data_IF_747120942254
#
_entry.id   IF_747120942254
#
_cell.length_a   1.000
_cell.length_b   1.000
_cell.length_c   1.000
_cell.angle_alpha   90.00
_cell.angle_beta   90.00
_cell.angle_gamma   90.00
#
_symmetry.space_group_name_H-M   'P 1'
#
loop_
_entity.id
_entity.type
_entity.pdbx_description
1 polymer ?
#
# COMPACT_ATOMS: atom_id res chain seq x y z
N UNK A 1 -16.88 6.95 33.62
CA UNK A 1 -15.20 6.74 33.29
C UNK A 1 -15.22 5.58 32.72
N UNK A 2 -15.39 4.92 31.37
CA UNK A 2 -14.51 4.04 30.57
C UNK A 2 -12.92 4.27 30.06
N UNK A 3 -12.56 2.85 31.43
CA UNK A 3 -10.70 2.85 31.40
C UNK A 3 -10.81 2.45 29.89
N UNK A 4 -10.35 3.39 29.44
CA UNK A 4 -9.27 2.65 27.76
C UNK A 4 -8.13 1.61 28.79
N UNK A 5 -8.35 0.49 28.44
CA UNK A 5 -7.21 -0.11 28.43
C UNK A 5 -6.19 0.36 27.27
N UNK A 6 -4.85 0.87 28.00
CA UNK A 6 -4.66 1.13 26.50
C UNK A 6 -2.91 -0.21 26.48
N UNK A 7 -2.86 -0.34 25.50
CA UNK A 7 -1.85 -1.14 24.67
C UNK A 7 -2.10 -2.51 24.85
N UNK A 8 -3.75 -2.99 24.60
CA UNK A 8 -4.07 -4.35 24.28
C UNK A 8 -4.51 -4.77 22.75
N UNK A 9 -5.21 -5.78 22.74
CA UNK A 9 -5.64 -6.41 20.99
C UNK A 9 -6.70 -5.66 20.68
N UNK A 10 -7.24 -4.68 21.41
CA UNK A 10 -8.61 -3.81 21.03
C UNK A 10 -7.76 -2.20 21.00
N UNK A 11 -6.98 -1.89 21.19
CA UNK A 11 -6.37 -0.49 20.96
C UNK A 11 -5.77 -0.61 19.50
N UNK A 12 -5.60 0.88 19.19
CA UNK A 12 -4.77 1.29 18.08
C UNK A 12 -3.30 0.76 17.96
N UNK A 13 -2.94 -0.53 17.10
CA UNK A 13 -3.47 -0.49 15.64
C UNK A 13 -4.25 -1.75 15.57
N UNK A 14 -4.64 -1.92 16.31
CA UNK A 14 -5.05 -3.77 15.95
C UNK A 14 -6.93 -3.32 15.90
N UNK A 15 -6.85 -2.30 16.41
CA UNK A 15 -8.48 -1.48 15.82
C UNK A 15 -8.44 -0.24 15.23
N UNK A 16 -9.07 -0.11 13.72
CA UNK A 16 -8.85 1.52 13.34
C UNK A 16 -9.98 2.18 14.17
N UNK A 17 -9.14 3.18 14.28
CA UNK A 17 -9.92 4.99 14.62
C UNK A 17 -10.65 5.39 13.85
N UNK A 18 -10.35 5.34 12.71
CA UNK A 18 -11.36 5.80 11.42
C UNK A 18 -12.15 5.06 10.64
N UNK A 19 -13.37 5.08 10.31
CA UNK A 19 -14.52 4.54 9.72
C UNK A 19 -14.99 5.12 8.43
N UNK A 20 -14.64 6.07 7.98
CA UNK A 20 -14.74 6.22 6.41
C UNK A 20 -13.88 5.37 5.66
N UNK A 21 -14.20 4.71 4.74
CA UNK A 21 -13.58 4.03 3.53
C UNK A 21 -13.47 5.00 2.60
N UNK A 22 -12.02 5.07 1.95
CA UNK A 22 -11.55 5.68 1.25
C UNK A 22 -10.40 5.06 -0.05
N UNK A 23 -10.67 5.50 -0.81
CA UNK A 23 -9.90 4.59 -2.10
C UNK A 23 -9.18 5.04 -2.91
N UNK A 24 -7.65 5.23 -3.34
CA UNK A 24 -6.80 5.81 -4.19
C UNK A 24 -6.60 4.99 -5.39
N UNK A 25 -6.50 4.89 -6.30
CA UNK A 25 -6.33 4.41 -7.42
C UNK A 25 -4.75 4.86 -7.93
N UNK A 26 -3.97 3.98 -8.60
CA UNK A 26 -2.79 4.57 -9.71
C UNK A 26 -2.35 3.61 -10.84
N UNK A 27 -2.18 4.40 -11.20
CA UNK A 27 -1.58 3.65 -13.10
C UNK A 27 0.17 4.15 -12.97
N UNK A 28 0.71 2.87 -13.30
CA UNK A 28 2.08 2.90 -13.15
C UNK A 28 2.98 2.13 -14.52
N UNK A 29 3.13 3.16 -15.83
CA UNK A 29 4.01 2.45 -16.67
C UNK A 29 5.06 1.99 -16.64
N UNK A 30 5.73 0.98 -16.92
CA UNK A 30 7.10 0.61 -17.26
C UNK A 30 6.96 0.08 -18.79
N UNK A 31 7.79 1.32 -19.65
CA UNK A 31 7.70 1.54 -20.94
C UNK A 31 8.50 0.50 -21.42
N UNK A 32 9.98 0.25 -20.52
CA UNK A 32 10.66 -1.29 -20.66
C UNK A 32 11.39 -1.84 -19.50
N UNK A 33 12.26 -3.20 -19.64
CA UNK A 33 12.49 -3.60 -18.87
C UNK A 33 13.38 -2.53 -17.65
N UNK A 34 13.05 -2.79 -17.15
CA UNK A 34 14.05 -1.95 -15.56
C UNK A 34 12.97 -1.81 -13.74
N UNK A 35 13.07 -0.80 -13.76
CA UNK A 35 12.51 0.21 -12.43
C UNK A 35 11.37 1.24 -12.79
N UNK A 36 10.27 1.25 -12.12
CA UNK A 36 9.11 2.65 -12.39
C UNK A 36 8.86 2.86 -10.83
N UNK A 37 8.82 4.37 -10.78
CA UNK A 37 8.02 4.71 -9.17
C UNK A 37 6.97 5.61 -9.68
N UNK A 38 5.93 5.37 -8.21
CA UNK A 38 5.28 6.42 -8.30
C UNK A 38 5.06 7.04 -6.93
N UNK A 39 4.84 8.57 -6.31
CA UNK A 39 5.01 8.46 -5.31
C UNK A 39 3.90 9.45 -5.25
N UNK A 40 2.55 9.77 -3.86
CA UNK A 40 1.85 10.88 -3.59
C UNK A 40 1.47 10.81 -1.96
N UNK A 41 0.97 11.88 -1.72
CA UNK A 41 0.82 11.95 -0.33
C UNK A 41 -1.03 12.01 -0.31
N UNK A 42 -1.53 12.39 0.99
CA UNK A 42 -2.85 12.83 1.13
C UNK A 42 -2.43 14.16 2.28
N UNK A 43 -3.52 14.57 2.41
CA UNK A 43 -3.22 16.07 3.16
C UNK A 43 -3.94 15.99 4.78
N UNK A 44 -4.41 14.95 4.96
CA UNK A 44 -5.12 14.54 6.29
C UNK A 44 -5.02 13.23 6.79
N UNK A 45 -5.08 13.01 7.51
CA UNK A 45 -4.16 11.43 8.64
C UNK A 45 -5.73 10.60 8.10
N UNK A 46 -4.79 9.37 8.23
CA UNK A 46 -5.71 8.09 7.59
C UNK A 46 -4.84 6.79 8.15
N UNK A 47 -5.81 5.86 8.22
CA UNK A 47 -5.25 4.67 8.49
C UNK A 47 -5.04 3.50 7.38
N UNK A 48 -3.93 3.24 6.93
CA UNK A 48 -3.77 2.06 5.26
C UNK A 48 -3.80 0.72 6.11
N UNK A 49 -4.38 0.56 4.97
CA UNK A 49 -5.19 -1.12 5.69
C UNK A 49 -5.05 -2.41 4.78
N UNK A 50 -4.97 -1.60 3.08
CA UNK A 50 -4.65 -2.90 2.28
C UNK A 50 -4.20 -1.82 0.57
N UNK A 51 -3.32 -2.81 0.47
CA UNK A 51 -3.06 -2.47 -1.15
C UNK A 51 -3.17 -4.03 -2.19
N UNK A 52 -3.75 -3.22 -3.25
CA UNK A 52 -3.71 -4.31 -4.41
C UNK A 52 -3.30 -3.68 -5.24
N UNK A 53 -2.23 -4.93 -6.38
CA UNK A 53 -1.57 -4.59 -6.83
C UNK A 53 -1.62 -5.57 -8.48
N UNK A 54 -2.08 -4.77 -9.48
CA UNK A 54 -2.28 -5.60 -10.46
C UNK A 54 -1.40 -5.09 -11.69
N UNK A 55 -0.53 -6.00 -12.70
CA UNK A 55 0.14 -5.86 -13.74
C UNK A 55 -0.40 -6.83 -14.99
N UNK A 56 -0.64 -6.04 -15.79
CA UNK A 56 -1.34 -6.61 -16.89
C UNK A 56 -0.52 -7.58 -17.52
N UNK A 57 0.90 -7.83 -17.41
CA UNK A 57 1.12 -9.21 -17.81
C UNK A 57 1.56 -9.61 -16.76
N UNK A 58 2.19 -10.80 -16.51
CA UNK A 58 2.73 -11.93 -15.69
C UNK A 58 3.88 -12.10 -15.56
N UNK A 59 5.07 -11.76 -15.14
CA UNK A 59 6.65 -12.49 -15.61
C UNK A 59 6.94 -12.86 -14.33
N UNK A 60 7.04 -14.63 -14.02
CA UNK A 60 7.65 -14.54 -12.30
C UNK A 60 8.94 -13.34 -11.91
N UNK A 61 9.72 -12.83 -12.68
CA UNK A 61 10.79 -12.11 -12.23
C UNK A 61 9.97 -10.87 -11.62
N UNK A 62 8.96 -10.33 -12.30
CA UNK A 62 8.47 -8.90 -11.96
C UNK A 62 7.95 -8.82 -10.04
N UNK A 63 8.01 -7.78 -9.57
CA UNK A 63 8.04 -7.78 -8.50
C UNK A 63 8.10 -6.41 -7.68
N UNK A 64 7.52 -5.68 -6.48
CA UNK A 64 6.89 -4.47 -6.41
C UNK A 64 7.41 -4.47 -4.82
N UNK A 65 7.46 -2.98 -4.52
CA UNK A 65 7.65 -2.67 -2.89
C UNK A 65 7.27 -1.61 -2.76
N UNK A 66 6.74 -1.41 -1.36
CA UNK A 66 6.42 -0.21 -0.56
C UNK A 66 7.06 0.70 0.24
N UNK A 67 7.02 2.00 0.43
CA UNK A 67 7.63 2.61 1.35
C UNK A 67 6.88 3.87 1.88
N UNK A 68 6.25 3.91 3.09
CA UNK A 68 5.69 4.77 3.66
C UNK A 68 6.21 5.85 5.10
N UNK A 69 5.74 6.82 4.89
CA UNK A 69 6.28 7.93 5.45
C UNK A 69 8.10 7.35 5.80
N UNK A 70 8.76 6.70 5.04
CA UNK A 70 10.01 6.45 5.01
C UNK A 70 10.53 5.18 5.46
N UNK A 71 9.31 4.16 6.08
CA UNK A 71 9.81 2.92 6.85
C UNK A 71 9.03 2.02 5.23
N UNK A 72 10.04 1.02 4.65
CA UNK A 72 9.97 -0.13 3.71
C UNK A 72 8.82 -0.53 5.07
N UNK A 73 7.56 -0.62 4.04
CA UNK A 73 6.22 -1.41 4.36
C UNK A 73 5.77 -2.55 3.77
N UNK A 74 6.69 -3.08 2.59
CA UNK A 74 6.55 -3.84 1.16
C UNK A 74 8.03 -3.83 1.32
N UNK A 75 8.77 -5.26 1.12
CA UNK A 75 10.07 -5.84 0.49
C UNK A 75 9.93 -6.86 -0.17
N UNK A 76 10.18 -6.84 -1.71
CA UNK A 76 10.18 -7.61 -2.28
C UNK A 76 8.87 -8.67 -2.75
N UNK A 77 7.88 -8.14 -3.49
CA UNK A 77 6.74 -9.12 -3.45
C UNK A 77 6.67 -9.26 -4.74
N UNK A 78 6.92 -10.48 -5.21
CA UNK A 78 6.29 -10.96 -6.38
C UNK A 78 5.00 -11.00 -7.19
N UNK A 79 4.71 -10.58 -8.38
CA UNK A 79 3.54 -10.74 -8.69
C UNK A 79 3.02 -11.70 -9.53
N UNK A 80 2.38 -12.75 -8.55
CA UNK A 80 1.88 -14.22 -9.17
C UNK A 80 0.37 -13.66 -9.46
N UNK A 81 -0.44 -14.97 -10.16
CA UNK A 81 -1.16 -14.89 -11.11
C UNK A 81 -2.21 -14.38 -10.38
N UNK A 82 -2.95 -14.33 -9.41
CA UNK A 82 -3.48 -13.59 -8.53
C UNK A 82 -3.42 -12.00 -8.65
N UNK A 83 -4.70 -11.36 -8.51
CA UNK A 83 -4.85 -10.08 -8.42
C UNK A 83 -4.69 -9.85 -6.76
N UNK A 84 -2.89 -9.37 -6.58
CA UNK A 84 -2.39 -9.28 -5.46
C UNK A 84 -2.98 -8.30 -4.37
N UNK A 85 -3.18 -8.14 -3.28
CA UNK A 85 -3.74 -8.23 -2.69
C UNK A 85 -3.26 -8.51 -0.97
N UNK A 86 -2.38 -7.36 -0.31
CA UNK A 86 -1.90 -7.27 0.75
C UNK A 86 -3.03 -6.64 1.70
N UNK A 87 -3.77 -7.44 2.77
CA UNK A 87 -4.68 -7.18 3.62
C UNK A 87 -3.13 -6.89 4.94
N UNK A 88 -3.22 -5.64 5.69
CA UNK A 88 -2.51 -5.53 6.63
C UNK A 88 -3.27 -6.33 8.35
N UNK A 89 -2.14 -6.49 8.77
CA UNK A 89 -2.59 -7.55 10.13
C UNK A 89 -3.31 -6.14 11.16
N UNK A 90 -2.63 -4.89 10.88
CA UNK A 90 -2.74 -3.67 11.48
C UNK A 90 -3.33 -2.94 10.71
N UNK A 91 -3.84 -1.74 11.07
CA UNK A 91 -4.42 -0.29 10.52
C UNK A 91 -3.13 0.30 10.46
N UNK A 92 -2.27 0.80 9.93
CA UNK A 92 -0.90 1.44 9.80
C UNK A 92 -1.49 2.92 9.46
N UNK A 93 -1.25 3.66 10.66
CA UNK A 93 -1.48 5.07 11.17
C UNK A 93 -0.39 5.57 10.03
N UNK A 94 -1.34 6.79 9.21
CA UNK A 94 -0.30 7.34 8.40
C UNK A 94 -1.08 8.92 8.59
N UNK A 95 0.30 9.55 8.52
CA UNK A 95 -0.01 11.47 9.23
C UNK A 95 -0.14 12.06 7.57
N UNK A 96 -0.95 12.96 7.33
CA UNK A 96 -1.11 14.19 6.20
C UNK A 96 0.09 14.42 6.31
N UNK A 97 0.76 14.54 5.20
CA UNK A 97 1.87 14.50 4.01
C UNK A 97 2.31 13.67 4.16
N UNK A 98 2.49 12.75 4.41
CA UNK A 98 3.79 10.98 4.54
C UNK A 98 3.37 10.59 3.74
N UNK A 99 4.42 9.78 2.41
CA UNK A 99 4.45 9.80 1.54
C UNK A 99 4.41 9.00 1.11
N UNK A 100 3.45 7.94 0.08
CA UNK A 100 3.79 6.55 -0.14
C UNK A 100 4.91 6.55 -1.29
N UNK A 101 5.63 5.91 -1.54
CA UNK A 101 6.55 5.47 -2.37
C UNK A 101 6.68 4.14 -3.07
N UNK A 102 5.67 3.53 -4.33
CA UNK A 102 5.81 2.34 -4.68
C UNK A 102 6.57 2.55 -5.66
N UNK A 103 7.36 1.47 -5.47
CA UNK A 103 8.07 0.79 -6.67
C UNK A 103 8.47 -0.60 -7.61
N UNK A 104 7.79 -0.67 -8.76
CA UNK A 104 7.64 -1.81 -9.62
C UNK A 104 8.75 -2.14 -10.23
N UNK A 105 9.57 -3.34 -9.95
CA UNK A 105 10.73 -4.31 -10.92
C UNK A 105 9.96 -4.92 -11.73
N UNK A 106 10.19 -4.81 -13.55
CA UNK A 106 10.16 -5.68 -14.46
C UNK A 106 10.78 -5.69 -15.73
N UNK A 107 10.64 -6.54 -15.86
CA UNK A 107 11.36 -7.26 -16.96
C UNK A 107 11.40 -7.44 -18.35
N UNK A 108 10.04 -6.72 -18.51
CA UNK A 108 9.42 -6.34 -19.83
C UNK A 108 8.28 -5.08 -19.59
N UNK A 109 8.45 -4.30 -20.55
CA UNK A 109 7.00 -3.38 -20.56
C UNK A 109 5.69 -3.82 -20.20
N UNK A 110 5.51 -3.30 -19.22
CA UNK A 110 4.19 -3.34 -18.54
C UNK A 110 3.24 -2.28 -17.87
N UNK A 111 1.88 -2.12 -17.62
CA UNK A 111 1.06 -1.25 -16.93
C UNK A 111 0.87 -2.17 -15.35
N UNK A 112 0.88 -1.22 -14.61
CA UNK A 112 0.56 -1.89 -13.03
C UNK A 112 -0.25 -0.86 -13.11
N UNK A 113 -1.48 -1.77 -12.18
CA UNK A 113 -2.33 -0.71 -11.35
C UNK A 113 -2.58 -0.90 -10.06
N UNK A 114 -2.45 0.02 -8.77
CA UNK A 114 -2.08 -0.38 -7.78
C UNK A 114 -3.67 0.50 -7.37
N UNK A 115 -4.13 0.03 -6.11
CA UNK A 115 -5.14 0.79 -5.50
C UNK A 115 -4.82 0.27 -3.55
N UNK A 116 -4.83 1.78 -3.29
CA UNK A 116 -4.85 1.73 -1.92
C UNK A 116 -5.57 1.76 -0.96
N UNK A 117 -6.30 1.35 -0.07
CA UNK A 117 -7.21 1.43 0.56
C UNK A 117 -6.81 1.71 2.01
N UNK A 118 -7.78 2.81 2.83
CA UNK A 118 -7.81 3.60 3.56
C UNK A 118 -8.91 3.66 4.50
N UNK A 119 -8.72 4.00 5.78
CA UNK A 119 -9.67 4.85 6.38
C UNK A 119 -9.41 6.19 6.61
N UNK A 120 -10.73 6.95 6.74
CA UNK A 120 -10.61 8.45 7.04
C UNK A 120 -11.51 9.28 8.29
#
# INVERSE_FOLDING_TARGET
MLHNLAGGRLDAPFYPTKFNDHFVGRQVELAAAGVVSDSFHLDYDTEFVAIHVKAETLYAEDYWELIVGGDKLVETVHTLDWEEGLQLMVAHPVKAGEVFHFTFHGVAPNNVTVTYHFLK
#
